data_IF_053618662039
#
_entry.id   IF_053618662039
#
_cell.length_a   1.000
_cell.length_b   1.000
_cell.length_c   1.000
_cell.angle_alpha   90.00
_cell.angle_beta   90.00
_cell.angle_gamma   90.00
#
_symmetry.space_group_name_H-M   'P 1'
#
loop_
_entity.id
_entity.type
_entity.pdbx_description
1 polymer ?
#
# COMPACT_ATOMS: atom_id res chain seq x y z
N UNK A 1 20.10 -1.30 26.31
CA UNK A 1 19.43 -1.73 25.35
C UNK A 1 19.19 -0.80 24.55
N UNK A 2 20.21 -1.05 23.32
CA UNK A 2 19.92 0.20 22.30
C UNK A 2 18.30 0.13 21.58
N UNK A 3 17.60 0.76 21.82
CA UNK A 3 16.44 1.37 21.02
C UNK A 3 16.93 1.50 19.74
N UNK A 4 16.19 0.47 19.13
CA UNK A 4 16.01 0.25 17.85
C UNK A 4 15.94 1.36 16.99
N UNK A 5 16.57 2.64 16.51
CA UNK A 5 16.25 3.55 15.84
C UNK A 5 15.40 3.65 14.62
N UNK A 6 14.46 3.98 14.99
CA UNK A 6 13.19 4.14 14.31
C UNK A 6 13.68 4.96 12.93
N UNK A 7 12.83 4.00 12.10
CA UNK A 7 13.20 4.80 10.17
C UNK A 7 11.85 5.26 10.08
N UNK A 8 12.11 6.45 9.91
CA UNK A 8 11.00 7.40 9.54
C UNK A 8 11.53 8.09 8.26
N UNK A 9 10.70 8.35 6.95
CA UNK A 9 10.68 8.80 5.65
C UNK A 9 10.24 10.15 5.42
N UNK A 10 10.31 11.31 5.57
CA UNK A 10 9.66 12.45 5.08
C UNK A 10 9.31 12.41 3.86
N UNK A 11 8.02 12.83 3.40
CA UNK A 11 7.62 13.01 2.11
C UNK A 11 7.85 14.14 1.98
N UNK A 12 7.16 14.39 0.41
CA UNK A 12 7.34 16.21 0.23
C UNK A 12 6.12 17.19 0.55
N UNK A 13 5.45 15.90 1.27
CA UNK A 13 3.88 16.76 1.64
C UNK A 13 4.16 16.32 3.35
N UNK A 14 5.12 16.73 4.00
CA UNK A 14 5.70 16.74 5.15
C UNK A 14 5.13 15.43 6.25
N UNK A 15 4.58 14.50 5.42
CA UNK A 15 4.34 13.24 6.16
C UNK A 15 5.71 12.31 6.72
N UNK A 16 5.49 11.83 7.68
CA UNK A 16 6.52 10.45 8.50
C UNK A 16 6.38 9.24 7.82
N UNK A 17 6.46 8.70 7.34
CA UNK A 17 6.27 7.35 7.14
C UNK A 17 7.33 6.30 7.78
N UNK A 18 6.43 5.47 8.46
CA UNK A 18 7.50 4.76 9.37
C UNK A 18 7.97 3.47 8.40
N UNK A 19 9.54 3.18 7.86
CA UNK A 19 9.43 1.66 7.39
C UNK A 19 10.63 1.18 7.87
N UNK A 20 10.93 0.24 7.39
CA UNK A 20 12.01 -0.92 7.88
C UNK A 20 12.64 -1.35 6.67
N UNK A 21 13.77 -1.03 6.38
CA UNK A 21 14.68 -1.70 5.34
C UNK A 21 15.85 -2.99 6.01
N UNK A 22 15.59 -3.67 5.14
CA UNK A 22 16.83 -4.96 5.56
C UNK A 22 17.39 -5.18 4.46
N UNK A 23 18.98 -4.36 4.41
CA UNK A 23 19.84 -4.39 3.76
C UNK A 23 20.55 -5.30 3.67
N UNK A 24 20.27 -6.67 2.83
CA UNK A 24 21.61 -7.74 2.46
C UNK A 24 22.32 -7.65 1.49
N UNK A 25 22.67 -6.17 1.12
CA UNK A 25 23.50 -5.96 0.13
C UNK A 25 23.08 -6.65 -1.26
N UNK A 26 21.95 -6.59 -1.40
CA UNK A 26 21.44 -7.87 -2.84
C UNK A 26 21.08 -6.31 -3.88
N UNK A 27 21.20 -6.87 -5.27
CA UNK A 27 20.79 -6.17 -6.31
C UNK A 27 19.47 -6.43 -6.46
N UNK A 28 18.40 -7.19 -5.58
CA UNK A 28 17.32 -7.37 -6.03
C UNK A 28 16.54 -6.88 -4.47
N UNK A 29 15.41 -6.11 -4.63
CA UNK A 29 14.60 -5.47 -3.40
C UNK A 29 13.48 -6.32 -3.63
N UNK A 30 12.58 -7.14 -2.47
CA UNK A 30 11.47 -7.57 -2.32
C UNK A 30 10.69 -6.08 -1.71
N UNK A 31 9.60 -5.69 -2.26
CA UNK A 31 8.96 -4.31 -1.17
C UNK A 31 7.66 -4.96 -1.47
N UNK A 32 7.18 -4.93 0.34
CA UNK A 32 5.82 -5.43 0.19
C UNK A 32 5.03 -4.46 1.11
N UNK A 33 3.54 -4.20 0.16
CA UNK A 33 2.28 -3.56 0.15
C UNK A 33 1.50 -4.03 0.67
N UNK A 34 1.22 -3.68 2.11
CA UNK A 34 0.18 -4.21 2.67
C UNK A 34 -1.23 -3.27 2.57
N UNK A 35 -2.17 -4.80 3.66
CA UNK A 35 -3.77 -4.25 2.85
C UNK A 35 -3.95 -3.13 3.99
N UNK A 36 -5.35 -2.72 3.46
CA UNK A 36 -6.37 -1.94 4.13
C UNK A 36 -6.31 -1.60 5.75
N UNK A 37 -5.82 -0.65 6.62
CA UNK A 37 -5.53 -0.62 8.15
C UNK A 37 -4.85 -1.78 8.50
N UNK A 38 -3.61 -2.28 7.59
CA UNK A 38 -2.66 -3.48 8.33
C UNK A 38 -1.22 -2.33 8.63
N UNK A 39 -0.07 -3.09 8.77
CA UNK A 39 1.27 -2.62 9.14
C UNK A 39 2.29 -3.55 8.81
N UNK A 40 3.19 -3.19 9.05
CA UNK A 40 4.49 -3.87 9.03
C UNK A 40 4.66 -5.06 10.00
N UNK A 41 3.78 -5.09 10.81
CA UNK A 41 3.95 -6.30 12.27
C UNK A 41 2.91 -7.42 11.79
N UNK A 42 2.32 -7.37 9.96
CA UNK A 42 1.79 -8.40 10.15
C UNK A 42 2.16 -9.56 10.07
N UNK A 43 1.16 -10.76 10.26
CA UNK A 43 2.24 -12.49 9.68
C UNK A 43 2.91 -12.02 8.50
N UNK A 44 2.13 -11.89 7.51
CA UNK A 44 2.50 -11.51 5.77
C UNK A 44 3.99 -10.90 6.43
N UNK A 45 4.34 -9.74 6.72
CA UNK A 45 5.62 -9.01 7.24
C UNK A 45 6.26 -9.85 7.61
N UNK A 46 6.10 -10.86 8.53
CA UNK A 46 6.81 -11.59 9.36
C UNK A 46 7.93 -12.38 8.98
N UNK A 47 6.75 -13.21 7.94
CA UNK A 47 7.22 -14.27 7.17
C UNK A 47 8.22 -13.48 6.25
N UNK A 48 7.86 -12.69 5.44
CA UNK A 48 9.11 -12.14 4.58
C UNK A 48 10.10 -11.59 4.75
N UNK A 49 10.43 -10.79 6.23
CA UNK A 49 11.42 -10.87 7.02
C UNK A 49 12.04 -11.76 6.93
N UNK A 50 11.78 -13.06 7.55
CA UNK A 50 12.42 -14.10 7.69
C UNK A 50 13.24 -14.59 6.40
N UNK A 51 12.43 -14.85 5.42
CA UNK A 51 12.72 -15.56 4.07
C UNK A 51 13.96 -13.99 3.14
N UNK A 52 13.75 -13.05 3.59
CA UNK A 52 14.37 -11.70 3.13
C UNK A 52 16.01 -12.67 3.71
N UNK A 53 16.27 -12.80 4.85
CA UNK A 53 17.46 -12.75 5.98
C UNK A 53 17.82 -14.17 5.64
N UNK A 54 16.93 -15.39 5.26
CA UNK A 54 17.66 -17.04 4.96
C UNK A 54 18.28 -16.47 3.75
N UNK A 55 17.47 -16.28 2.48
CA UNK A 55 17.80 -15.61 1.08
C UNK A 55 18.54 -14.80 0.95
N UNK A 56 18.98 -13.83 1.26
CA UNK A 56 20.19 -12.73 1.60
C UNK A 56 18.97 -11.82 0.30
N UNK A 57 18.40 -11.46 0.45
CA UNK A 57 17.78 -10.48 -0.66
C UNK A 57 17.04 -8.96 0.36
N UNK A 58 16.89 -8.22 0.01
CA UNK A 58 16.80 -6.69 0.43
C UNK A 58 15.28 -6.93 0.79
N UNK A 59 14.77 -6.22 1.82
CA UNK A 59 13.60 -6.12 2.02
C UNK A 59 12.76 -4.88 2.30
N UNK A 60 11.97 -4.03 1.52
CA UNK A 60 11.36 -3.27 2.32
C UNK A 60 10.04 -2.67 2.74
N UNK A 61 9.98 -2.69 3.75
CA UNK A 61 8.42 -2.59 4.49
C UNK A 61 8.37 -1.36 4.67
N UNK A 62 7.12 -0.59 4.70
CA UNK A 62 6.70 0.94 5.03
C UNK A 62 5.34 0.65 5.59
N UNK A 63 4.51 1.47 6.51
CA UNK A 63 3.43 2.33 6.40
C UNK A 63 3.23 3.37 6.07
N UNK A 64 1.98 3.53 4.96
CA UNK A 64 1.52 4.38 4.62
C UNK A 64 1.05 5.76 5.08
N UNK A 65 0.66 6.63 4.91
CA UNK A 65 0.42 7.65 5.29
C UNK A 65 -1.33 6.97 6.54
N UNK A 66 -1.27 7.87 7.66
CA UNK A 66 -2.72 7.42 8.88
C UNK A 66 -2.80 5.92 8.70
N UNK A 67 -1.31 4.95 8.40
CA UNK A 67 -1.29 3.45 9.01
C UNK A 67 0.14 3.36 9.97
N UNK A 68 -0.40 2.73 10.49
CA UNK A 68 0.44 1.84 12.33
C UNK A 68 1.27 3.26 12.44
N UNK A 69 2.43 3.49 12.23
CA UNK A 69 3.36 4.50 13.13
C UNK A 69 3.71 5.46 12.43
N UNK A 70 3.16 5.80 10.79
CA UNK A 70 3.55 6.59 10.30
C UNK A 70 2.18 7.64 10.67
N UNK A 71 1.93 8.95 10.19
CA UNK A 71 1.82 10.31 10.51
C UNK A 71 0.69 10.44 10.23
N UNK A 72 -0.57 11.31 10.56
CA UNK A 72 -1.80 11.76 9.86
C UNK A 72 -2.95 10.59 10.61
N UNK A 73 -4.24 11.04 10.21
CA UNK A 73 -5.29 9.97 10.28
C UNK A 73 -5.76 9.60 9.24
N UNK A 74 -6.18 8.31 9.31
CA UNK A 74 -6.43 7.44 7.89
C UNK A 74 -7.50 8.41 7.26
N UNK A 75 -8.89 8.61 7.81
CA UNK A 75 -9.58 9.76 6.99
C UNK A 75 -8.91 11.03 6.33
N UNK A 76 -7.77 11.15 6.10
CA UNK A 76 -7.30 12.32 5.60
C UNK A 76 -6.69 11.61 4.45
N UNK A 77 -6.45 10.28 4.00
CA UNK A 77 -5.90 9.93 3.05
C UNK A 77 -6.82 9.19 2.08
N UNK A 78 -6.64 8.23 0.77
CA UNK A 78 -6.63 7.69 0.02
C UNK A 78 -5.86 6.55 -0.42
N UNK A 79 -6.44 5.77 -1.41
CA UNK A 79 -5.27 4.97 -2.34
C UNK A 79 -4.41 6.16 -3.11
N UNK A 80 -4.66 6.92 -3.90
CA UNK A 80 -3.99 8.28 -4.40
C UNK A 80 -2.80 8.53 -3.55
N UNK A 81 -3.36 8.89 -2.17
CA UNK A 81 -1.71 9.03 -1.21
C UNK A 81 -0.81 7.95 -1.26
N UNK A 82 -1.53 7.23 -1.18
CA UNK A 82 -0.52 5.60 -0.55
C UNK A 82 -0.21 5.00 -1.40
N UNK A 83 -0.42 5.58 -2.95
CA UNK A 83 0.58 5.51 -4.54
C UNK A 83 1.56 6.84 -4.21
N UNK A 84 1.33 7.77 -4.19
CA UNK A 84 2.36 8.81 -4.00
C UNK A 84 3.43 8.06 -2.68
N UNK A 85 2.91 7.90 -1.47
CA UNK A 85 4.00 7.51 -0.49
C UNK A 85 4.94 6.46 -0.67
N UNK A 86 3.63 5.35 -1.58
CA UNK A 86 5.03 4.25 -2.03
C UNK A 86 6.10 4.36 -2.96
N UNK A 87 5.49 5.32 -3.96
CA UNK A 87 6.46 5.96 -5.08
C UNK A 87 7.83 6.95 -4.59
N UNK A 88 7.38 7.60 -3.85
CA UNK A 88 8.14 8.50 -2.82
C UNK A 88 9.47 7.52 -2.24
N UNK A 89 9.12 6.99 -0.98
CA UNK A 89 10.03 6.10 -0.41
C UNK A 89 10.72 5.08 -1.41
N UNK A 90 9.86 4.20 -2.33
CA UNK A 90 10.60 3.39 -2.91
C UNK A 90 12.14 4.30 -4.50
N UNK A 91 11.67 5.22 -4.42
CA UNK A 91 12.54 5.99 -5.93
C UNK A 91 13.31 6.84 -4.36
N UNK A 92 13.19 7.01 -3.42
CA UNK A 92 14.37 7.53 -2.63
C UNK A 92 15.33 6.42 -1.45
N UNK A 93 14.61 5.44 -1.22
CA UNK A 93 15.83 4.01 -1.28
C UNK A 93 16.26 2.92 -1.71
N UNK A 94 15.70 2.91 -2.75
CA UNK A 94 15.67 1.37 -3.80
C UNK A 94 16.65 2.45 -4.84
N UNK A 95 17.08 3.46 -5.27
CA UNK A 95 18.12 3.75 -6.55
C UNK A 95 17.79 3.33 -7.43
N UNK A 96 18.61 1.43 -7.61
CA UNK A 96 19.23 0.95 -8.19
C UNK A 96 18.68 -0.46 -8.74
N UNK A 97 18.60 -0.73 -7.25
CA UNK A 97 18.16 -2.11 -7.26
C UNK A 97 16.96 -2.76 -8.40
N UNK A 98 17.02 -3.53 -8.82
CA UNK A 98 15.53 -4.49 -9.33
C UNK A 98 14.39 -4.66 -8.01
N UNK A 99 12.99 -4.61 -8.52
CA UNK A 99 12.37 -4.41 -7.68
C UNK A 99 11.47 -6.22 -7.92
N UNK A 100 11.16 -6.87 -6.79
CA UNK A 100 9.79 -7.86 -6.74
C UNK A 100 8.67 -6.99 -5.72
N UNK A 101 7.73 -6.52 -6.31
CA UNK A 101 6.68 -6.23 -5.73
C UNK A 101 5.59 -7.50 -5.11
N UNK A 102 5.16 -7.33 -3.36
CA UNK A 102 4.71 -8.15 -2.82
C UNK A 102 3.26 -7.40 -2.58
N UNK A 103 2.31 -7.44 -2.93
CA UNK A 103 0.96 -6.69 -2.63
C UNK A 103 0.31 -7.62 -2.21
N UNK A 104 -0.55 -7.07 -1.00
CA UNK A 104 -1.54 -7.76 -0.08
C UNK A 104 -2.93 -7.10 0.06
N UNK A 105 -4.04 -7.50 -0.79
CA UNK A 105 -5.55 -7.08 -0.79
C UNK A 105 -5.16 -5.67 -1.48
N UNK A 106 -5.30 -4.20 -1.17
CA UNK A 106 -5.49 -3.08 -1.21
C UNK A 106 -4.32 -2.72 -1.87
N UNK A 107 -2.66 -3.40 -1.07
CA UNK A 107 -1.37 -3.22 -1.77
C UNK A 107 -1.43 -4.32 -2.70
N UNK A 108 -1.93 -4.86 -3.66
CA UNK A 108 -1.65 -5.65 -4.58
C UNK A 108 -2.35 -4.43 -5.76
N UNK A 109 -3.85 -3.42 -5.34
CA UNK A 109 -4.13 -2.24 -6.53
C UNK A 109 -3.01 -1.22 -6.26
N UNK A 110 -2.37 -0.82 -5.20
CA UNK A 110 -1.10 -0.30 -4.97
C UNK A 110 -0.15 -0.22 -5.80
N UNK A 111 0.44 -1.47 -5.75
CA UNK A 111 1.48 -2.83 -6.81
C UNK A 111 0.86 -2.29 -8.25
N UNK A 112 0.13 -2.64 -8.34
CA UNK A 112 -0.56 -2.26 -9.90
C UNK A 112 0.01 -0.56 -10.28
N UNK A 113 -0.63 0.11 -9.78
CA UNK A 113 -0.34 1.40 -9.47
C UNK A 113 0.76 2.15 -10.38
N UNK A 114 1.68 1.23 -9.09
CA UNK A 114 3.56 1.44 -9.44
C UNK A 114 3.99 1.00 -10.51
N UNK A 115 3.17 0.21 -11.23
CA UNK A 115 3.95 -0.30 -12.53
C UNK A 115 4.30 0.46 -13.39
N UNK A 116 3.66 1.32 -13.81
CA UNK A 116 4.26 2.41 -14.68
C UNK A 116 5.24 3.20 -14.42
N UNK A 117 5.44 3.18 -13.07
CA UNK A 117 6.48 3.98 -12.39
C UNK A 117 7.78 3.26 -12.51
N UNK A 118 7.64 2.03 -12.10
CA UNK A 118 9.15 1.23 -11.90
C UNK A 118 8.96 0.01 -13.00
N UNK A 119 8.86 0.02 -14.23
CA UNK A 119 8.52 -0.96 -15.32
C UNK A 119 9.87 -1.63 -15.55
N UNK A 120 11.06 -0.23 -15.81
CA UNK A 120 11.79 -1.43 -16.03
C UNK A 120 12.61 -1.77 -15.31
N UNK A 121 12.58 -1.87 -13.79
CA UNK A 121 13.50 -2.51 -12.86
C UNK A 121 12.86 -3.34 -12.58
N UNK A 122 11.43 -3.40 -12.14
CA UNK A 122 10.25 -4.78 -12.13
C UNK A 122 10.68 -5.79 -12.34
N UNK A 123 11.14 -6.91 -11.47
CA UNK A 123 11.35 -8.07 -11.93
C UNK A 123 10.50 -9.55 -11.49
N UNK A 124 9.55 -9.12 -10.94
CA UNK A 124 8.35 -9.97 -10.50
C UNK A 124 7.24 -9.01 -10.06
N UNK A 125 5.98 -9.92 -9.98
CA UNK A 125 4.88 -9.21 -8.80
C UNK A 125 4.38 -10.38 -8.34
N UNK A 126 3.67 -10.48 -6.94
CA UNK A 126 3.38 -11.31 -6.40
C UNK A 126 1.76 -10.40 -5.59
N UNK A 127 0.75 -11.21 -6.27
CA UNK A 127 -0.84 -10.12 -5.75
C UNK A 127 -1.09 -11.67 -4.50
N UNK A 128 -1.29 -10.82 -3.28
CA UNK A 128 -1.99 -11.74 -2.55
C UNK A 128 -3.47 -11.82 -2.04
N UNK A 129 -4.48 -12.70 -2.47
CA UNK A 129 -5.61 -11.98 -2.50
C UNK A 129 -5.94 -10.59 -2.93
N UNK A 130 -5.26 -10.11 -4.01
CA UNK A 130 -5.86 -8.85 -5.05
C UNK A 130 -7.22 -8.23 -4.78
N UNK A 131 -7.14 -6.96 -4.07
CA UNK A 131 -8.37 -6.28 -4.23
C UNK A 131 -8.14 -5.22 -4.85
N UNK A 132 -8.04 -4.95 -6.25
CA UNK A 132 -8.03 -3.98 -7.04
C UNK A 132 -9.28 -3.09 -7.04
N UNK A 133 -9.46 -1.71 -7.76
CA UNK A 133 -10.78 -1.10 -7.54
C UNK A 133 -11.91 -1.43 -6.37
N UNK A 134 -11.32 -2.02 -5.30
CA UNK A 134 -12.33 -2.62 -4.20
C UNK A 134 -13.19 -1.39 -3.62
N UNK A 135 -12.92 0.18 -3.53
CA UNK A 135 -13.34 1.12 -3.47
C UNK A 135 -14.88 1.40 -4.11
N UNK A 136 -14.66 1.37 -5.39
CA UNK A 136 -15.66 1.32 -6.77
C UNK A 136 -16.50 -0.61 -6.30
N UNK A 137 -15.88 -1.21 -6.78
CA UNK A 137 -16.70 -2.56 -6.98
C UNK A 137 -17.26 -3.43 -5.77
N UNK A 138 -16.45 -3.41 -4.36
CA UNK A 138 -16.47 -3.73 -3.23
C UNK A 138 -17.33 -2.71 -2.15
N UNK A 139 -16.93 -1.69 -1.78
CA UNK A 139 -17.60 -0.54 -1.54
C UNK A 139 -18.75 0.12 -2.06
N UNK A 140 -18.46 1.26 -3.15
CA UNK A 140 -19.62 2.28 -3.58
C UNK A 140 -20.81 1.57 -4.03
N UNK A 141 -20.06 0.38 -5.14
CA UNK A 141 -21.64 -0.19 -6.04
C UNK A 141 -22.33 -0.79 -4.69
N UNK A 142 -22.47 -1.34 -3.69
CA UNK A 142 -22.51 -2.35 -3.08
C UNK A 142 -23.36 -0.98 -1.69
N UNK A 143 -23.15 0.39 -1.79
CA UNK A 143 -24.01 1.46 -0.88
C UNK A 143 -25.20 1.15 -1.56
N UNK A 144 -26.68 1.78 -0.53
CA UNK A 144 -27.73 2.32 -0.45
C UNK A 144 -27.56 3.75 -0.99
N UNK A 145 -28.70 4.27 -1.53
CA UNK A 145 -28.52 5.60 -1.37
C UNK A 145 -28.32 6.50 -0.46
N UNK A 146 -29.31 5.91 0.72
CA UNK A 146 -28.99 6.74 1.97
C UNK A 146 -27.29 6.96 2.28
N UNK A 147 -26.58 5.85 2.07
CA UNK A 147 -25.55 5.63 2.77
C UNK A 147 -24.33 6.39 1.71
N UNK A 148 -24.70 6.39 0.04
CA UNK A 148 -23.99 7.33 -0.90
C UNK A 148 -24.29 8.53 -0.59
N UNK A 149 -25.63 9.09 -0.04
CA UNK A 149 -25.61 10.49 0.51
C UNK A 149 -24.97 10.89 1.30
N UNK A 150 -24.80 10.54 2.44
CA UNK A 150 -24.44 10.62 3.50
C UNK A 150 -22.38 10.60 3.12
N UNK A 151 -22.32 9.53 2.25
CA UNK A 151 -20.75 10.05 2.28
C UNK A 151 -20.37 10.94 1.31
N UNK A 152 -21.01 11.72 0.17
CA UNK A 152 -20.95 12.74 -0.82
C UNK A 152 -21.29 13.84 0.23
N UNK A 153 -22.07 13.99 1.42
CA UNK A 153 -22.21 15.32 2.59
C UNK A 153 -20.78 15.58 3.26
N UNK A 154 -20.07 14.56 2.80
CA UNK A 154 -18.66 14.70 3.78
C UNK A 154 -18.66 13.88 5.22
N UNK A 155 -19.81 12.97 5.32
CA UNK A 155 -19.87 12.35 6.63
C UNK A 155 -19.41 11.08 6.23
N UNK A 156 -18.54 10.42 7.43
CA UNK A 156 -17.80 9.39 8.06
C UNK A 156 -18.79 8.57 7.29
N UNK A 157 -18.44 7.31 6.88
CA UNK A 157 -19.54 6.20 6.50
C UNK A 157 -18.30 4.98 7.37
N UNK A 158 -19.11 4.30 8.06
CA UNK A 158 -18.23 2.85 9.04
C UNK A 158 -18.79 1.72 8.55
N UNK A 159 -17.88 1.43 7.72
CA UNK A 159 -18.09 -0.07 7.23
C UNK A 159 -17.52 -1.01 7.78
N UNK A 160 -18.28 -2.42 8.09
CA UNK A 160 -18.09 -3.12 8.90
C UNK A 160 -17.11 -4.34 7.95
N UNK A 161 -16.06 -4.22 8.81
CA UNK A 161 -15.23 -5.47 8.49
C UNK A 161 -15.36 -7.20 8.83
N UNK A 162 -15.01 -7.62 8.21
CA UNK A 162 -14.80 -9.56 8.52
C UNK A 162 -14.37 -9.35 10.41
N UNK A 163 -13.87 -8.63 10.96
CA UNK A 163 -13.28 -8.97 12.06
C UNK A 163 -13.86 -7.96 13.03
N UNK A 164 -15.34 -7.54 12.84
CA UNK A 164 -16.06 -7.07 14.28
C UNK A 164 -15.33 -5.93 14.63
N UNK A 165 -14.40 -5.14 13.18
CA UNK A 165 -14.32 -3.39 13.42
C UNK A 165 -14.94 -2.55 12.01
N UNK A 166 -14.48 -1.54 12.20
CA UNK A 166 -15.05 -0.49 11.03
C UNK A 166 -14.32 0.21 10.78
N UNK A 167 -14.36 -0.08 9.27
CA UNK A 167 -13.20 1.05 8.58
C UNK A 167 -14.22 2.53 8.32
N UNK A 168 -13.68 3.77 8.41
CA UNK A 168 -13.80 4.49 8.41
C UNK A 168 -13.81 5.23 6.88
N UNK A 169 -15.39 4.85 5.82
CA UNK A 169 -15.19 5.33 4.81
C UNK A 169 -15.35 7.11 4.21
N UNK A 170 -14.52 7.59 3.63
CA UNK A 170 -14.50 9.15 3.49
C UNK A 170 -15.00 9.86 2.02
N UNK A 171 -15.59 10.82 1.78
CA UNK A 171 -15.88 10.87 0.25
C UNK A 171 -14.47 10.90 -0.56
N UNK A 172 -13.33 11.47 0.49
CA UNK A 172 -12.11 11.81 -0.24
C UNK A 172 -11.33 10.00 -0.99
N UNK A 173 -11.70 8.71 0.19
CA UNK A 173 -11.41 7.46 0.03
C UNK A 173 -11.99 7.00 -1.29
N UNK A 174 -13.08 7.23 -1.31
CA UNK A 174 -13.98 6.74 -2.53
C UNK A 174 -13.90 7.58 -3.97
N UNK A 175 -13.99 8.61 -4.00
CA UNK A 175 -13.67 9.48 -5.15
C UNK A 175 -12.23 9.82 -5.90
N UNK A 176 -11.03 9.32 -4.94
CA UNK A 176 -9.57 9.51 -5.25
C UNK A 176 -9.38 8.43 -6.04
N UNK A 177 -10.00 6.52 -5.46
CA UNK A 177 -10.21 5.91 -5.95
C UNK A 177 -10.78 5.54 -7.80
N UNK A 178 -11.90 6.17 -7.51
CA UNK A 178 -12.90 5.85 -8.68
C UNK A 178 -11.97 6.72 -10.05
N UNK A 179 -11.07 7.72 -9.76
CA UNK A 179 -10.08 8.34 -10.27
C UNK A 179 -8.65 8.02 -10.98
N UNK A 180 -8.71 6.40 -10.21
CA UNK A 180 -7.48 5.37 -10.66
C UNK A 180 -7.66 3.89 -10.96
N UNK A 181 -8.74 3.44 -11.17
CA UNK A 181 -9.60 2.28 -11.70
C UNK A 181 -8.51 1.69 -12.46
N UNK A 182 -8.24 0.19 -12.38
CA UNK A 182 -7.29 -0.05 -12.92
C UNK A 182 -8.19 -1.93 -13.97
N UNK A 183 -8.89 -2.27 -13.44
CA UNK A 183 -9.75 -3.94 -13.48
C UNK A 183 -10.19 -3.71 -15.64
N UNK A 184 -10.61 -2.35 -15.97
CA UNK A 184 -11.01 -1.98 -17.17
C UNK A 184 -9.48 -1.31 -18.06
N UNK A 185 -8.44 -2.08 -18.08
CA UNK A 185 -7.27 -1.61 -18.05
C UNK A 185 -6.70 -2.57 -18.28
N UNK A 186 -5.92 -2.81 -19.52
CA UNK A 186 -4.96 -3.60 -20.26
C UNK A 186 -3.36 -2.92 -19.36
N UNK A 187 -2.92 -4.00 -18.69
CA UNK A 187 -1.82 -3.81 -17.87
C UNK A 187 -0.85 -4.61 -18.57
N UNK A 188 0.18 -4.29 -19.20
CA UNK A 188 1.24 -4.87 -20.10
C UNK A 188 2.21 -5.03 -19.15
N UNK A 189 2.51 -6.43 -18.89
CA UNK A 189 3.62 -6.94 -18.08
C UNK A 189 4.90 -7.92 -18.98
N UNK A 190 6.12 -7.31 -18.97
CA UNK A 190 7.32 -8.06 -19.23
C UNK A 190 7.96 -8.77 -18.16
N UNK A 191 7.52 -9.17 -16.96
CA UNK A 191 7.74 -9.71 -15.84
C UNK A 191 6.87 -10.60 -15.16
N UNK A 192 7.07 -12.07 -14.37
CA UNK A 192 6.33 -12.31 -13.81
C UNK A 192 4.93 -12.12 -13.23
N UNK A 193 4.03 -12.51 -13.41
CA UNK A 193 3.26 -12.47 -12.44
C UNK A 193 2.22 -13.50 -11.38
#
# INVERSE_FOLDING_TARGET
MNNPKQNFFLTKNNQKIHYKFINNKSLTTIIFLHGLMSNIKSKKAKHLKKFANENKINLLLFEYSGHGRSSGKFTDFSIKNWVEDSRSIIKKLINKNKIVLIGSSMGAWIAILLIKHFYKRIKGFIAIAPAPDFTEELIWKKLNDIEKIKIKKNKIYKLKSSRNNFYPITKKFIFDGKKILVLNKKINCSFPV
#
